data_IF_330446233025
#
_entry.id   IF_330446233025
#
_cell.length_a   1.000
_cell.length_b   1.000
_cell.length_c   1.000
_cell.angle_alpha   90.00
_cell.angle_beta   90.00
_cell.angle_gamma   90.00
#
_symmetry.space_group_name_H-M   'P 1'
#
loop_
_entity.id
_entity.type
_entity.pdbx_description
1 polymer ?
#
# COMPACT_ATOMS: atom_id res chain seq x y z
N UNK A 1 -9.49 22.87 -1.56
CA UNK A 1 -8.73 21.72 -1.57
C UNK A 1 -8.01 21.07 -0.24
N UNK A 2 -8.59 20.65 0.66
CA UNK A 2 -7.48 20.62 1.66
C UNK A 2 -6.64 19.55 1.69
N UNK A 3 -5.76 19.48 1.68
CA UNK A 3 -4.52 18.14 1.82
C UNK A 3 -4.78 17.89 2.92
N UNK A 4 -5.30 16.55 3.17
CA UNK A 4 -5.14 15.60 4.22
C UNK A 4 -3.26 15.47 4.37
N UNK A 5 -3.00 16.12 5.46
CA UNK A 5 -1.98 15.82 6.04
C UNK A 5 -2.15 14.96 7.02
N UNK A 6 -1.66 13.13 6.18
CA UNK A 6 -1.59 12.13 6.96
C UNK A 6 -0.49 12.17 8.16
N UNK A 7 -0.84 12.69 9.37
CA UNK A 7 0.41 13.09 10.18
C UNK A 7 0.63 11.95 11.31
N UNK A 8 1.17 10.54 10.64
CA UNK A 8 1.71 9.58 11.39
C UNK A 8 2.64 10.00 12.27
N UNK A 9 2.48 10.24 14.02
CA UNK A 9 2.72 9.98 14.99
C UNK A 9 4.30 9.17 14.98
N UNK A 10 5.26 9.75 15.48
CA UNK A 10 6.66 9.66 16.04
C UNK A 10 6.24 9.73 17.34
N UNK A 11 6.24 8.71 17.96
CA UNK A 11 5.77 8.96 19.80
C UNK A 11 6.72 7.62 19.93
N UNK A 12 8.43 8.08 20.25
CA UNK A 12 9.00 7.69 21.12
C UNK A 12 9.03 6.03 21.67
N UNK A 13 10.52 5.64 21.38
CA UNK A 13 10.86 4.96 22.47
C UNK A 13 11.05 3.10 22.20
N UNK A 14 10.71 2.86 20.56
CA UNK A 14 11.29 1.42 20.34
C UNK A 14 11.07 1.44 19.08
N UNK A 15 12.17 0.84 18.09
CA UNK A 15 11.91 0.81 16.45
C UNK A 15 10.14 0.65 16.24
N UNK A 16 10.01 2.17 15.90
CA UNK A 16 8.66 2.19 14.96
C UNK A 16 8.24 1.62 13.95
N UNK A 17 8.04 -0.20 13.83
CA UNK A 17 7.45 -0.51 12.60
C UNK A 17 6.09 0.41 12.47
N UNK A 18 6.02 0.56 11.21
CA UNK A 18 4.93 2.00 10.49
C UNK A 18 4.90 0.84 9.10
N UNK A 19 3.54 0.88 9.10
CA UNK A 19 3.17 0.97 7.73
C UNK A 19 1.77 1.42 6.97
N UNK A 20 2.27 2.11 5.63
CA UNK A 20 1.17 3.03 5.38
C UNK A 20 0.74 2.33 3.66
N UNK A 21 -0.19 2.23 3.38
CA UNK A 21 -0.86 2.14 1.92
C UNK A 21 -1.54 3.49 1.15
N UNK A 22 -0.38 3.46 0.12
CA UNK A 22 -0.91 4.23 -0.86
C UNK A 22 -2.05 3.86 -2.29
N UNK A 23 -2.72 4.27 -2.58
CA UNK A 23 -3.96 3.52 -4.21
C UNK A 23 -3.36 4.51 -5.27
N UNK A 24 -3.44 3.47 -6.28
CA UNK A 24 -3.23 4.06 -7.40
C UNK A 24 -3.92 3.15 -8.56
N UNK A 25 -4.09 3.90 -9.68
CA UNK A 25 -4.80 3.23 -10.56
C UNK A 25 -3.72 2.13 -11.29
N UNK A 26 -3.04 2.59 -11.24
CA UNK A 26 -1.93 1.68 -11.77
C UNK A 26 -0.60 1.27 -11.58
N UNK A 27 0.45 0.07 -11.44
CA UNK A 27 1.69 -0.58 -10.50
C UNK A 27 2.13 0.52 -10.37
N UNK A 28 2.56 0.73 -9.35
CA UNK A 28 3.84 2.05 -9.17
C UNK A 28 5.20 1.39 -8.65
N UNK A 29 5.65 1.83 -8.66
CA UNK A 29 7.69 1.27 -8.14
C UNK A 29 7.49 1.85 -6.97
N UNK A 30 7.65 0.84 -5.73
CA UNK A 30 8.20 1.30 -5.20
C UNK A 30 10.08 1.19 -4.57
N UNK A 31 10.55 2.17 -3.46
CA UNK A 31 12.22 1.40 -2.72
C UNK A 31 11.94 0.68 -1.87
N UNK A 32 13.47 0.12 -1.76
CA UNK A 32 13.34 -1.28 -1.18
C UNK A 32 15.19 -0.67 -0.41
N UNK A 33 15.52 -0.46 0.80
CA UNK A 33 16.36 0.21 1.49
C UNK A 33 16.42 0.93 2.14
N UNK A 34 17.51 1.48 3.02
CA UNK A 34 17.47 1.97 4.37
C UNK A 34 17.26 3.91 3.90
N UNK A 35 16.31 4.34 5.10
CA UNK A 35 15.68 5.55 5.24
C UNK A 35 15.80 5.80 6.56
N UNK A 36 16.92 6.60 6.87
CA UNK A 36 17.52 6.80 8.19
C UNK A 36 17.78 5.20 9.00
N UNK A 37 17.24 5.04 10.04
CA UNK A 37 17.49 4.43 11.35
C UNK A 37 16.31 3.27 10.66
N UNK A 38 15.87 3.17 9.68
CA UNK A 38 14.54 1.91 9.01
C UNK A 38 15.02 1.45 7.94
N UNK A 39 14.92 0.15 7.51
CA UNK A 39 14.82 -0.25 6.54
C UNK A 39 13.74 -0.29 6.30
N UNK A 40 12.75 0.26 4.71
CA UNK A 40 11.76 0.39 4.18
C UNK A 40 11.68 -0.41 3.32
N UNK A 41 10.79 -1.47 3.02
CA UNK A 41 10.43 -1.76 2.16
C UNK A 41 9.02 -1.89 1.25
N UNK A 42 8.92 -1.44 0.18
CA UNK A 42 7.54 -0.85 -0.82
C UNK A 42 6.78 -2.33 -1.72
N UNK A 43 6.01 -2.94 -1.22
CA UNK A 43 5.31 -4.30 -2.42
C UNK A 43 4.26 -3.25 -2.86
N UNK A 44 4.20 -3.80 -3.87
CA UNK A 44 2.75 -3.49 -4.91
C UNK A 44 2.19 -5.05 -4.91
N UNK A 45 1.04 -4.55 -4.30
CA UNK A 45 -0.20 -5.23 -4.03
C UNK A 45 -1.33 -5.23 -5.41
N UNK A 46 -2.23 -5.99 -5.82
CA UNK A 46 -3.22 -5.83 -7.12
C UNK A 46 -4.40 -5.95 -6.66
N UNK A 47 -5.42 -4.57 -6.48
CA UNK A 47 -6.37 -4.45 -5.91
C UNK A 47 -7.32 -5.73 -6.77
N UNK A 48 -7.70 -6.84 -6.83
CA UNK A 48 -8.87 -7.26 -7.33
C UNK A 48 -10.50 -7.39 -6.92
N UNK A 49 -11.02 -6.89 -8.13
CA UNK A 49 -12.68 -6.93 -7.86
C UNK A 49 -13.34 -8.19 -8.63
N UNK A 50 -13.47 -9.27 -7.92
CA UNK A 50 -14.64 -10.31 -8.98
C UNK A 50 -16.01 -9.82 -8.65
N UNK A 51 -16.56 -10.56 -9.54
CA UNK A 51 -17.98 -10.58 -10.44
C UNK A 51 -18.05 -11.63 -10.40
N UNK A 52 -19.23 -12.46 -9.80
CA UNK A 52 -20.02 -13.28 -10.67
C UNK A 52 -21.11 -13.52 -11.31
N UNK A 53 -21.03 -13.82 -12.47
CA UNK A 53 -21.67 -13.72 -14.21
C UNK A 53 -23.13 -14.17 -13.43
N UNK A 54 -23.69 -14.45 -14.67
CA UNK A 54 -25.42 -15.27 -14.48
C UNK A 54 -25.02 -16.43 -14.84
N UNK A 55 -24.11 -17.27 -15.47
CA UNK A 55 -23.97 -18.32 -15.60
C UNK A 55 -22.97 -19.37 -14.39
N UNK A 56 -23.15 -18.65 -13.60
CA UNK A 56 -21.93 -19.03 -11.95
C UNK A 56 -20.44 -18.63 -12.23
N UNK A 57 -20.20 -18.27 -13.22
CA UNK A 57 -18.52 -18.32 -13.42
C UNK A 57 -17.55 -16.86 -12.78
N UNK A 58 -16.95 -16.83 -12.08
CA UNK A 58 -16.57 -15.79 -11.29
C UNK A 58 -14.99 -14.97 -12.47
N UNK A 59 -15.42 -14.13 -12.55
CA UNK A 59 -14.98 -13.00 -13.29
C UNK A 59 -13.72 -11.88 -12.17
N UNK A 60 -12.25 -11.85 -12.31
CA UNK A 60 -11.89 -11.02 -11.41
C UNK A 60 -10.60 -10.03 -12.14
N UNK A 61 -11.08 -8.63 -12.37
CA UNK A 61 -10.32 -8.08 -12.62
C UNK A 61 -9.55 -7.18 -11.62
N UNK A 62 -8.31 -6.99 -12.46
CA UNK A 62 -7.48 -6.07 -11.45
C UNK A 62 -7.91 -4.70 -11.54
N UNK A 63 -8.50 -4.01 -10.78
CA UNK A 63 -9.37 -2.31 -10.48
C UNK A 63 -8.22 -1.02 -10.24
N UNK A 64 -7.37 -1.79 -9.53
CA UNK A 64 -6.15 -0.44 -8.66
C UNK A 64 -5.16 -1.67 -8.54
N UNK A 65 -4.37 -1.08 -7.91
CA UNK A 65 -2.83 -1.20 -7.34
C UNK A 65 -2.80 -0.37 -5.92
N UNK A 66 -2.55 -1.25 -4.95
CA UNK A 66 -1.60 -0.81 -3.67
C UNK A 66 -0.47 -0.41 -3.33
N UNK A 67 0.46 0.28 -3.40
CA UNK A 67 1.96 0.62 -2.90
C UNK A 67 1.98 0.23 -1.71
N UNK A 68 2.04 -0.34 -0.75
CA UNK A 68 2.55 -0.54 0.68
C UNK A 68 3.64 -0.46 1.25
N UNK A 69 4.24 0.43 1.99
CA UNK A 69 5.06 0.92 2.84
C UNK A 69 5.51 0.46 4.32
N UNK A 70 6.66 -0.48 4.13
CA UNK A 70 6.75 -1.30 5.39
C UNK A 70 8.08 -0.94 5.92
N UNK A 71 8.70 -0.47 7.00
CA UNK A 71 9.21 0.62 7.39
C UNK A 71 9.93 -0.76 9.01
N UNK A 72 11.03 -0.56 9.59
CA UNK A 72 11.42 -1.44 10.66
C UNK A 72 12.54 -1.31 10.97
#
# INVERSE_FOLDING_TARGET
MAFNTSAAYAAGGAKEFFVQDYNFAKPMHGYSGHSGNYYCDYQRLPNRKCVVNANGSESCKIVGWTLREMCQ
#
